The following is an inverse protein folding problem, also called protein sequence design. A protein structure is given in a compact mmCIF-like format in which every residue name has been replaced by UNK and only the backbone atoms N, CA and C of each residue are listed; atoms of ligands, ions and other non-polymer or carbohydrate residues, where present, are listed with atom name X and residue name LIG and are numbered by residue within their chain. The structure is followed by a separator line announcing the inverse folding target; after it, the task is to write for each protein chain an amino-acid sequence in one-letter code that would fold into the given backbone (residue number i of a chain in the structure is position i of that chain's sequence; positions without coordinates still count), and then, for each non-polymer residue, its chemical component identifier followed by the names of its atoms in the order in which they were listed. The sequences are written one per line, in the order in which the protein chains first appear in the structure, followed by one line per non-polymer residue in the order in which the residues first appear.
data_IF_950474176544
#
_entry.id   IF_950474176544
#
_cell.length_a   1.000
_cell.length_b   1.000
_cell.length_c   1.000
_cell.angle_alpha   90.00
_cell.angle_beta   90.00
_cell.angle_gamma   90.00
#
_symmetry.space_group_name_H-M   'P 1'
#
loop_
_entity.id
_entity.type
_entity.pdbx_description
1 polymer ?
#
# COMPACT_ATOMS: atom_id res chain seq x y z
N UNK A 1 -0.84 4.31 30.88
CA UNK A 1 -1.63 2.54 30.63
C UNK A 1 -1.49 1.23 31.17
N UNK A 2 -1.98 0.59 31.49
CA UNK A 2 -1.72 -0.63 32.67
C UNK A 2 -1.16 -1.13 32.01
N UNK A 3 0.12 -1.43 32.14
CA UNK A 3 1.21 -2.32 31.86
C UNK A 3 0.01 -3.80 31.98
N UNK A 4 -0.48 -4.22 30.91
CA UNK A 4 -0.73 -5.92 30.95
C UNK A 4 0.51 -6.45 30.83
N UNK A 5 0.34 -7.57 31.82
CA UNK A 5 1.80 -9.00 31.24
C UNK A 5 1.00 -10.10 30.97
N UNK A 6 1.35 -10.66 30.51
CA UNK A 6 0.72 -11.80 29.76
C UNK A 6 1.81 -13.25 30.08
N UNK A 7 1.55 -14.09 31.22
CA UNK A 7 2.39 -15.18 31.77
C UNK A 7 2.52 -16.36 31.22
N UNK A 8 3.21 -17.03 31.06
CA UNK A 8 3.77 -18.55 30.27
C UNK A 8 4.54 -19.35 31.23
N UNK A 9 4.61 -20.44 30.86
CA UNK A 9 5.36 -21.54 31.19
C UNK A 9 6.47 -22.47 30.39
N UNK A 10 7.78 -21.94 30.47
CA UNK A 10 8.07 -22.85 28.94
C UNK A 10 9.44 -23.50 29.42
N UNK A 11 9.73 -24.85 29.54
CA UNK A 11 10.71 -25.64 29.66
C UNK A 11 11.44 -25.74 31.63
N UNK A 12 9.89 -25.46 32.35
CA UNK A 12 9.79 -25.42 33.50
C UNK A 12 9.77 -23.83 33.80
N UNK A 13 9.88 -23.28 33.09
CA UNK A 13 10.83 -21.49 33.82
C UNK A 13 8.96 -21.15 33.63
N UNK A 14 9.41 -19.66 34.89
CA UNK A 14 7.87 -18.65 34.55
C UNK A 14 8.42 -17.75 33.77
N UNK A 15 8.36 -17.44 32.82
CA UNK A 15 8.16 -16.01 31.84
C UNK A 15 6.72 -15.05 32.03
N UNK A 16 7.35 -14.08 31.93
CA UNK A 16 6.16 -12.84 31.40
C UNK A 16 6.37 -11.92 30.34
N UNK A 17 5.36 -11.81 29.69
CA UNK A 17 5.70 -10.91 28.12
C UNK A 17 4.46 -9.85 28.05
N UNK A 18 5.23 -8.57 27.99
CA UNK A 18 4.42 -7.45 27.66
C UNK A 18 4.51 -6.41 26.17
N UNK A 19 3.54 -5.90 25.94
CA UNK A 19 3.63 -5.02 24.84
C UNK A 19 3.40 -3.47 25.11
N UNK A 20 4.43 -2.80 24.13
CA UNK A 20 4.89 -1.77 24.61
C UNK A 20 4.70 -0.54 23.24
N UNK A 21 3.96 0.56 23.06
CA UNK A 21 3.61 0.68 21.39
C UNK A 21 5.24 1.96 21.33
N UNK A 22 5.74 1.63 19.88
CA UNK A 22 7.02 2.41 19.65
C UNK A 22 6.41 3.84 20.17
N UNK A 23 6.98 4.66 20.49
CA UNK A 23 6.75 6.34 20.51
C UNK A 23 7.73 7.02 19.54
N UNK A 24 9.12 6.39 19.69
CA UNK A 24 9.83 6.78 18.46
C UNK A 24 10.22 6.13 17.18
N UNK A 25 8.85 6.15 16.25
CA UNK A 25 9.32 4.91 15.13
C UNK A 25 9.57 6.57 14.14
N UNK A 26 11.02 6.09 13.76
CA UNK A 26 11.68 6.46 12.92
C UNK A 26 11.04 5.66 11.14
N UNK A 27 11.45 6.40 10.35
CA UNK A 27 11.57 5.78 8.47
C UNK A 27 12.08 4.06 8.75
N UNK A 28 12.78 3.58 9.99
CA UNK A 28 13.43 2.43 9.86
C UNK A 28 11.95 1.70 10.11
N UNK A 29 10.92 1.81 10.79
CA UNK A 29 9.70 0.97 10.55
C UNK A 29 8.88 1.17 9.41
N UNK A 30 9.31 2.13 8.62
CA UNK A 30 8.30 2.16 7.24
C UNK A 30 8.57 1.18 6.61
N UNK A 31 7.09 0.32 6.27
CA UNK A 31 6.85 -0.68 5.41
C UNK A 31 6.93 -0.79 3.82
N UNK A 32 6.97 1.10 3.91
CA UNK A 32 7.23 1.18 2.39
C UNK A 32 8.65 2.03 1.81
N UNK A 33 9.81 1.41 2.98
CA UNK A 33 10.76 1.97 2.62
C UNK A 33 11.79 0.32 3.02
N UNK A 34 11.27 -0.26 3.69
CA UNK A 34 12.08 -1.59 4.43
C UNK A 34 12.06 -2.70 4.05
N UNK A 35 10.73 -2.82 2.82
CA UNK A 35 10.07 -4.23 2.56
C UNK A 35 10.55 -4.06 1.08
N UNK A 36 11.37 -4.90 0.48
CA UNK A 36 11.50 -5.26 -0.78
C UNK A 36 10.38 -6.54 -2.00
N UNK A 37 9.55 -6.95 -0.52
CA UNK A 37 8.77 -8.23 -0.90
C UNK A 37 7.32 -6.99 -1.42
N UNK A 38 7.12 -5.94 -1.39
CA UNK A 38 6.21 -5.07 -1.80
C UNK A 38 6.22 -5.14 -3.13
N UNK A 39 4.72 -5.51 -3.91
CA UNK A 39 4.14 -5.37 -5.10
C UNK A 39 4.01 -4.00 -5.68
N UNK A 40 3.10 -3.34 -5.04
CA UNK A 40 2.47 -1.98 -5.18
C UNK A 40 3.39 -0.60 -5.24
N UNK A 41 3.35 0.55 -6.28
CA UNK A 41 4.02 1.60 -6.22
C UNK A 41 2.55 2.35 -5.70
N UNK A 42 2.73 3.32 -4.31
CA UNK A 42 2.17 4.17 -4.08
C UNK A 42 2.13 5.53 -4.64
N UNK A 43 1.60 6.27 -5.37
CA UNK A 43 1.57 7.22 -6.13
C UNK A 43 0.85 8.10 -5.38
N UNK A 44 1.15 9.61 -4.66
CA UNK A 44 0.28 10.70 -3.64
C UNK A 44 0.14 12.14 -4.19
N UNK A 45 -0.62 12.72 -4.23
CA UNK A 45 -1.02 13.90 -4.62
C UNK A 45 -1.44 14.68 -3.45
N UNK A 46 -1.34 14.56 -2.17
CA UNK A 46 -2.22 15.09 -1.27
C UNK A 46 -1.14 16.23 -0.89
N UNK A 47 -1.38 17.32 -0.68
CA UNK A 47 -0.61 18.90 -0.59
C UNK A 47 0.29 18.93 0.77
N UNK A 48 -0.66 18.37 1.75
CA UNK A 48 0.22 18.64 2.98
C UNK A 48 1.25 17.54 3.79
N UNK A 49 0.78 16.03 2.76
CA UNK A 49 1.15 15.25 3.16
C UNK A 49 2.20 14.19 2.63
N UNK A 50 3.06 14.14 2.28
CA UNK A 50 4.28 12.94 1.76
C UNK A 50 4.26 11.42 1.53
N UNK A 51 3.09 10.72 1.76
CA UNK A 51 2.65 9.34 1.63
C UNK A 51 3.10 8.43 0.21
N UNK A 52 3.03 7.25 0.98
CA UNK A 52 3.95 6.55 -0.25
C UNK A 52 5.18 6.85 -0.63
N UNK A 53 5.56 5.94 -1.93
CA UNK A 53 6.32 6.21 -2.97
C UNK A 53 7.19 6.90 -3.84
N UNK A 54 6.04 7.72 -4.21
CA UNK A 54 6.19 8.53 -5.31
C UNK A 54 5.30 10.15 -4.85
N UNK A 55 5.43 10.76 -4.74
CA UNK A 55 4.55 12.30 -4.18
C UNK A 55 4.85 12.88 -5.65
N UNK A 56 3.72 13.37 -6.41
CA UNK A 56 3.47 14.46 -7.70
C UNK A 56 2.46 15.15 -7.03
N UNK A 57 2.24 16.57 -7.76
CA UNK A 57 1.41 17.21 -7.95
C UNK A 57 0.06 16.82 -8.86
N UNK A 58 -0.88 16.52 -8.67
CA UNK A 58 -2.49 16.27 -8.95
C UNK A 58 -2.39 16.75 -10.25
N UNK A 59 -2.12 17.94 -10.75
CA UNK A 59 -2.06 18.76 -12.12
C UNK A 59 -0.35 17.80 -12.72
N UNK A 60 0.19 17.02 -12.44
CA UNK A 60 1.29 16.51 -12.79
C UNK A 60 0.71 14.81 -13.15
N UNK A 61 -0.35 14.36 -12.85
CA UNK A 61 -0.53 12.88 -13.07
C UNK A 61 -1.26 12.67 -14.44
N UNK A 62 -1.15 13.27 -15.21
CA UNK A 62 -1.14 13.26 -16.80
C UNK A 62 0.15 12.79 -17.20
N UNK A 63 0.77 13.58 -17.20
CA UNK A 63 2.35 13.61 -17.63
C UNK A 63 3.26 12.28 -16.42
N UNK A 64 2.91 11.69 -15.20
CA UNK A 64 3.09 10.65 -14.57
C UNK A 64 2.85 9.45 -15.66
N UNK A 65 1.60 9.30 -15.58
CA UNK A 65 1.04 8.54 -16.67
C UNK A 65 1.27 8.12 -17.80
N UNK A 66 2.00 9.43 -18.83
CA UNK A 66 2.50 9.23 -19.58
C UNK A 66 3.87 8.49 -19.85
N UNK A 67 4.25 8.95 -18.83
CA UNK A 67 5.56 8.38 -18.38
C UNK A 67 5.25 6.91 -18.18
N UNK A 68 4.25 6.15 -17.96
CA UNK A 68 4.57 4.47 -17.84
C UNK A 68 3.90 4.30 -18.63
N UNK A 69 3.07 5.08 -19.74
CA UNK A 69 2.39 4.39 -21.21
C UNK A 69 4.18 4.11 -22.02
N UNK A 70 4.64 5.42 -22.03
CA UNK A 70 6.31 5.78 -22.49
C UNK A 70 6.56 3.93 -22.05
N UNK A 71 7.42 3.99 -20.94
CA UNK A 71 7.95 2.83 -20.62
C UNK A 71 6.81 1.12 -21.15
N UNK A 72 5.77 1.17 -21.09
CA UNK A 72 5.17 -0.29 -21.49
C UNK A 72 5.18 -0.33 -22.60
N UNK A 73 5.15 1.27 -23.65
CA UNK A 73 5.25 0.68 -25.04
C UNK A 73 6.64 0.43 -25.69
N UNK A 74 7.36 0.79 -24.89
CA UNK A 74 9.19 0.24 -25.20
C UNK A 74 9.57 0.04 -26.79
N UNK A 75 9.35 0.18 -27.73
CA UNK A 75 9.60 -0.50 -29.26
C UNK A 75 8.67 -0.91 -29.74
N UNK A 76 7.24 -0.33 -29.49
CA UNK A 76 6.46 -0.40 -30.03
C UNK A 76 5.51 1.44 -30.26
N UNK A 77 5.30 1.04 -31.73
CA UNK A 77 4.11 2.69 -31.93
C UNK A 77 2.98 3.20 -31.52
N UNK A 78 3.00 4.08 -30.24
CA UNK A 78 2.27 4.63 -29.71
C UNK A 78 1.20 4.92 -30.94
N UNK A 79 1.33 5.65 -31.54
CA UNK A 79 0.75 6.05 -32.48
C UNK A 79 0.10 4.69 -33.49
N UNK A 80 0.27 3.35 -33.93
CA UNK A 80 -0.40 2.45 -33.96
C UNK A 80 -1.14 2.05 -33.41
N UNK A 81 -1.05 2.14 -32.20
CA UNK A 81 -2.04 1.54 -31.35
C UNK A 81 -3.14 2.34 -31.29
N UNK A 82 -3.13 3.99 -31.25
CA UNK A 82 -3.90 5.01 -31.15
C UNK A 82 -5.24 5.08 -32.42
N UNK A 83 -3.86 4.65 -34.02
CA UNK A 83 -4.75 4.29 -34.95
C UNK A 83 -5.68 3.11 -35.17
N UNK A 84 -5.28 2.13 -34.14
CA UNK A 84 -6.15 0.72 -34.11
C UNK A 84 -7.12 0.38 -33.35
N UNK A 85 -7.43 1.70 -32.15
CA UNK A 85 -8.22 1.94 -31.05
C UNK A 85 -9.08 3.14 -30.73
N UNK A 86 -10.04 3.36 -30.33
CA UNK A 86 -10.76 4.22 -30.43
C UNK A 86 -10.53 4.70 -28.68
N UNK A 87 -9.61 5.82 -29.31
CA UNK A 87 -9.77 6.75 -28.08
C UNK A 87 -10.80 7.56 -27.70
N UNK A 88 -10.91 8.93 -26.55
CA UNK A 88 -12.13 9.71 -26.49
C UNK A 88 -12.44 10.13 -26.96
N UNK A 89 -11.12 10.82 -27.49
CA UNK A 89 -11.57 12.06 -28.63
C UNK A 89 -11.27 12.19 -30.06
N UNK A 90 -11.22 10.52 -30.82
CA UNK A 90 -11.02 9.48 -31.52
C UNK A 90 -10.06 10.26 -32.52
N UNK A 91 -8.65 10.12 -32.12
CA UNK A 91 -7.49 10.45 -32.77
C UNK A 91 -7.30 9.94 -33.86
N UNK A 92 -6.70 10.60 -34.78
CA UNK A 92 -6.57 9.78 -36.12
C UNK A 92 -5.30 10.88 -36.69
N UNK A 93 -4.59 9.81 -37.40
CA UNK A 93 -3.23 10.58 -38.09
C UNK A 93 -3.36 10.29 -39.40
N UNK A 94 -3.36 11.28 -40.02
CA UNK A 94 -3.71 12.01 -41.61
C UNK A 94 -2.47 12.48 -42.06
N UNK A 95 -1.89 12.46 -43.47
CA UNK A 95 -0.99 13.16 -44.22
C UNK A 95 -1.95 14.50 -44.97
N UNK A 96 -1.42 15.67 -44.41
CA UNK A 96 -2.17 16.82 -45.24
C UNK A 96 -1.26 17.02 -46.48
N UNK A 97 -1.84 17.05 -48.18
CA UNK A 97 -1.16 17.01 -49.29
C UNK A 97 -1.01 18.45 -49.57
N UNK A 98 -1.58 18.77 -49.02
CA UNK A 98 -1.42 20.74 -49.46
C UNK A 98 -0.24 21.58 -48.30
N UNK A 99 0.11 20.89 -47.34
CA UNK A 99 0.73 21.02 -46.19
C UNK A 99 2.10 20.70 -46.61
N UNK A 100 2.22 19.93 -47.37
CA UNK A 100 2.90 18.43 -46.86
C UNK A 100 4.06 18.34 -45.83
N UNK A 101 2.52 17.75 -44.66
CA UNK A 101 3.13 17.61 -43.30
C UNK A 101 1.83 16.62 -42.46
N UNK A 102 2.67 15.94 -41.59
CA UNK A 102 1.68 14.50 -40.43
C UNK A 102 0.87 15.63 -40.09
N UNK A 103 -0.35 15.24 -39.63
CA UNK A 103 -1.24 15.96 -38.63
C UNK A 103 -2.39 14.91 -37.78
N UNK A 104 -2.02 14.98 -36.51
CA UNK A 104 -3.06 14.57 -35.33
C UNK A 104 -4.01 15.15 -35.21
N UNK A 105 -5.14 14.15 -35.74
CA UNK A 105 -6.91 15.24 -35.74
C UNK A 105 -7.65 14.54 -34.90
N UNK A 106 -8.34 15.27 -34.01
CA UNK A 106 -9.25 14.66 -33.09
C UNK A 106 -10.70 15.48 -32.74
N UNK A 107 -11.50 14.74 -31.95
CA UNK A 107 -12.85 15.51 -32.01
C UNK A 107 -12.66 16.58 -30.89
N UNK A 108 -13.40 17.80 -30.58
CA UNK A 108 -13.49 18.04 -29.54
C UNK A 108 -14.75 19.19 -29.55
N UNK A 109 -15.06 19.38 -28.73
CA UNK A 109 -16.35 20.05 -28.28
C UNK A 109 -16.43 21.63 -27.85
N UNK A 110 -17.02 22.35 -29.29
CA UNK A 110 -16.24 24.31 -28.62
C UNK A 110 -17.64 24.46 -27.50
N UNK A 111 -16.74 25.10 -26.65
CA UNK A 111 -17.33 25.76 -25.54
C UNK A 111 -18.53 26.70 -25.63
N UNK A 112 -19.56 26.01 -25.55
CA UNK A 112 -21.34 26.22 -25.79
C UNK A 112 -21.65 25.97 -27.03
N UNK A 113 -20.98 24.77 -27.74
CA UNK A 113 -21.45 24.31 -28.92
C UNK A 113 -22.11 22.78 -28.16
N UNK A 114 -23.31 22.28 -28.97
CA UNK A 114 -23.91 20.55 -28.76
C UNK A 114 -23.40 19.72 -30.05
N UNK A 115 -22.66 20.61 -31.00
CA UNK A 115 -21.93 19.72 -31.76
C UNK A 115 -20.44 19.48 -31.79
N UNK A 116 -20.12 18.25 -32.16
CA UNK A 116 -18.92 17.95 -31.77
C UNK A 116 -17.88 18.41 -33.56
N UNK A 117 -16.07 18.78 -33.27
CA UNK A 117 -15.89 19.41 -34.44
C UNK A 117 -14.72 18.31 -34.57
N UNK A 118 -13.67 18.68 -35.50
CA UNK A 118 -12.59 18.41 -35.70
C UNK A 118 -11.19 19.00 -35.68
N UNK A 119 -10.17 18.96 -34.47
CA UNK A 119 -9.20 19.84 -35.13
C UNK A 119 -8.26 19.37 -35.22
N UNK A 120 -6.93 19.80 -35.43
CA UNK A 120 -5.96 19.42 -35.74
C UNK A 120 -4.72 19.89 -33.97
N UNK A 121 -4.45 18.73 -34.01
CA UNK A 121 -3.58 18.39 -31.88
C UNK A 121 -1.83 18.48 -32.18
N UNK A 122 -1.49 18.39 -33.61
CA UNK A 122 -0.56 18.58 -34.01
C UNK A 122 0.09 17.98 -35.49
N UNK A 123 0.72 19.16 -35.97
CA UNK A 123 1.83 19.13 -36.85
C UNK A 123 3.06 18.98 -37.08
N UNK A 124 3.24 18.08 -37.66
CA UNK A 124 5.22 17.53 -37.87
C UNK A 124 5.53 16.94 -39.72
N UNK A 125 6.69 17.15 -40.23
CA UNK A 125 7.32 16.62 -41.24
C UNK A 125 7.34 14.88 -41.28
N UNK A 126 7.89 14.63 -40.37
CA UNK A 126 7.55 13.45 -39.75
C UNK A 126 6.63 12.63 -38.63
N UNK A 127 6.04 11.75 -39.18
CA UNK A 127 4.81 10.97 -38.83
C UNK A 127 5.15 10.47 -37.42
N UNK A 128 5.85 9.98 -37.07
CA UNK A 128 6.49 9.43 -35.77
C UNK A 128 6.92 10.64 -34.70
N UNK A 129 7.16 11.63 -35.02
CA UNK A 129 7.42 12.68 -33.79
C UNK A 129 5.70 13.14 -33.54
N UNK A 130 4.74 12.88 -33.98
CA UNK A 130 3.25 13.30 -33.14
C UNK A 130 3.05 12.33 -32.15
N UNK A 131 3.98 11.36 -31.80
CA UNK A 131 3.47 10.48 -30.45
C UNK A 131 3.82 11.42 -29.03
N UNK A 132 4.53 12.37 -29.14
CA UNK A 132 4.46 13.39 -28.05
C UNK A 132 3.48 14.06 -28.06
N UNK A 133 3.17 14.50 -29.15
CA UNK A 133 1.53 15.51 -29.37
C UNK A 133 0.46 14.02 -28.99
N UNK A 134 0.33 13.47 -29.19
CA UNK A 134 -0.63 12.51 -28.76
C UNK A 134 -0.36 12.08 -27.59
N UNK A 135 0.74 11.99 -26.67
CA UNK A 135 0.65 11.44 -25.42
C UNK A 135 0.21 12.66 -24.52
N UNK A 136 0.35 14.34 -25.09
CA UNK A 136 0.04 15.26 -24.03
C UNK A 136 -1.38 15.34 -24.59
N UNK A 137 -2.03 15.03 -25.05
CA UNK A 137 -3.81 14.94 -25.53
C UNK A 137 -4.29 13.97 -25.21
N UNK A 138 -3.84 12.65 -24.89
CA UNK A 138 -4.46 11.83 -23.97
C UNK A 138 -5.29 11.97 -22.71
N UNK A 139 -6.54 11.38 -23.04
CA UNK A 139 -6.96 12.14 -20.98
C UNK A 139 -6.37 10.43 -20.38
N UNK A 140 -6.74 11.24 -19.16
CA UNK A 140 -6.42 9.57 -18.11
C UNK A 140 -6.95 8.42 -18.15
N UNK A 141 -8.29 8.77 -18.80
CA UNK A 141 -8.63 7.34 -18.87
C UNK A 141 -8.07 6.12 -19.99
N UNK A 142 -8.04 7.20 -21.53
CA UNK A 142 -7.11 6.54 -22.24
C UNK A 142 -5.99 5.92 -21.61
N UNK A 143 -5.21 6.91 -21.23
CA UNK A 143 -3.61 6.45 -20.48
C UNK A 143 -3.98 4.76 -19.50
N UNK A 144 -5.02 5.17 -18.73
CA UNK A 144 -5.34 3.77 -17.57
C UNK A 144 -5.85 2.49 -18.70
N UNK A 145 -6.30 3.17 -20.06
CA UNK A 145 -6.40 1.75 -20.72
C UNK A 145 -5.87 1.03 -21.41
N UNK A 146 -4.51 1.94 -21.96
CA UNK A 146 -3.67 1.54 -22.31
C UNK A 146 -2.25 0.66 -21.74
N UNK A 147 -2.46 1.27 -19.99
CA UNK A 147 -1.30 0.66 -19.13
C UNK A 147 -2.26 -0.45 -18.60
N UNK A 148 -3.93 -0.77 -18.89
CA UNK A 148 -4.35 -2.04 -18.45
C UNK A 148 -3.76 -2.88 -19.44
N UNK A 149 -3.93 -2.76 -20.86
CA UNK A 149 -3.70 -3.85 -21.61
C UNK A 149 -2.08 -3.65 -21.44
N UNK A 150 -1.54 -3.47 -21.08
CA UNK A 150 0.12 -4.10 -20.48
C UNK A 150 0.45 -4.27 -19.01
N UNK A 151 -0.81 -4.77 -18.91
CA UNK A 151 -0.67 -5.85 -17.21
C UNK A 151 -0.20 -4.83 -16.38
N UNK A 152 -0.70 -3.73 -16.26
CA UNK A 152 -0.92 -3.00 -15.10
C UNK A 152 -2.23 -3.33 -14.41
N UNK A 153 -2.43 -3.10 -12.86
CA UNK A 153 -3.69 -2.67 -12.26
C UNK A 153 -3.33 -1.20 -11.09
N UNK A 154 -4.49 -1.15 -11.02
CA UNK A 154 -4.39 0.30 -10.31
C UNK A 154 -5.27 0.31 -9.19
N UNK A 155 -5.51 0.42 -8.66
CA UNK A 155 -6.54 0.78 -6.95
C UNK A 155 -6.26 1.96 -6.29
N UNK A 156 -7.33 3.05 -6.34
CA UNK A 156 -7.55 4.30 -5.77
C UNK A 156 -7.34 4.21 -4.47
N UNK A 157 -6.52 5.71 -4.18
CA UNK A 157 -6.35 5.57 -2.35
C UNK A 157 -6.80 6.99 -2.15
N UNK A 158 -7.97 7.06 -0.91
CA UNK A 158 -8.67 7.40 -0.72
C UNK A 158 -8.20 8.14 1.13
N UNK A 159 -8.16 9.73 1.43
CA UNK A 159 -7.57 9.52 2.92
C UNK A 159 -9.41 10.25 3.95
N UNK A 160 -8.87 10.14 4.90
CA UNK A 160 -9.95 10.69 5.87
C UNK A 160 -8.89 11.61 6.99
N UNK A 161 -8.95 12.98 6.59
CA UNK A 161 -7.99 13.75 8.04
C UNK A 161 -9.03 14.53 8.85
N UNK A 162 -8.66 13.75 9.92
CA UNK A 162 -9.47 14.34 11.50
C UNK A 162 -9.08 14.15 11.98
N UNK A 163 -7.99 14.84 13.35
CA UNK A 163 -7.30 14.92 14.29
C UNK A 163 -6.21 13.59 14.56
N UNK A 164 -6.29 12.73 12.96
CA UNK A 164 -4.99 12.10 12.60
C UNK A 164 -5.19 11.71 10.70
N UNK A 165 -4.51 11.27 10.04
CA UNK A 165 -4.61 10.35 9.16
C UNK A 165 -5.18 9.25 8.88
N UNK A 166 -6.18 9.11 8.04
CA UNK A 166 -6.31 7.47 7.95
C UNK A 166 -6.66 7.72 6.28
N UNK A 167 -5.88 5.99 5.42
CA UNK A 167 -6.02 6.00 4.01
C UNK A 167 -6.42 4.72 4.06
N UNK A 168 -7.22 4.37 2.91
CA UNK A 168 -7.77 3.10 2.36
C UNK A 168 -7.44 3.24 0.53
N UNK A 169 -7.64 1.55 0.34
CA UNK A 169 -7.78 1.39 -0.93
C UNK A 169 -9.26 1.65 -1.30
N UNK A 170 -9.42 2.72 -1.99
CA UNK A 170 -11.28 2.84 -2.77
C UNK A 170 -11.18 4.29 -2.95
N UNK A 171 -12.95 4.83 -3.04
CA UNK A 171 -12.71 5.97 -3.53
C UNK A 171 -13.38 6.96 -1.99
N UNK A 172 -13.71 8.27 -1.62
CA UNK A 172 -14.04 9.18 -0.31
C UNK A 172 -14.81 8.84 -0.32
N UNK A 173 -15.95 8.54 -1.04
CA UNK A 173 -17.09 8.32 -0.97
C UNK A 173 -17.87 6.43 -0.42
N UNK A 174 -16.87 5.95 -0.18
CA UNK A 174 -16.85 5.06 0.82
C UNK A 174 -17.05 4.84 2.51
N UNK A 175 -16.41 6.19 2.80
CA UNK A 175 -16.53 6.77 4.09
C UNK A 175 -17.70 7.43 4.41
N UNK A 176 -18.39 7.59 5.60
CA UNK A 176 -19.88 8.15 6.29
C UNK A 176 -19.16 9.96 5.51
N UNK A 177 -18.14 10.39 5.85
CA UNK A 177 -17.84 11.99 6.06
C UNK A 177 -16.85 12.44 4.95
N UNK A 178 -17.69 11.76 3.81
CA UNK A 178 -17.24 11.75 2.38
C UNK A 178 -17.18 12.98 2.12
N UNK A 179 -17.88 14.23 2.47
CA UNK A 179 -18.14 15.78 1.96
C UNK A 179 -16.81 16.52 3.08
N UNK A 180 -16.88 16.06 3.26
CA UNK A 180 -16.26 17.22 4.35
C UNK A 180 -14.57 16.85 4.78
N UNK A 181 -14.32 15.79 5.19
CA UNK A 181 -12.80 15.59 5.95
C UNK A 181 -12.08 14.37 5.22
N UNK A 182 -12.72 13.74 4.13
CA UNK A 182 -12.28 13.02 3.20
C UNK A 182 -11.52 13.48 1.74
N UNK A 183 -10.73 12.86 1.47
CA UNK A 183 -10.44 13.23 -0.34
C UNK A 183 -9.67 12.47 -0.76
N UNK A 184 -9.63 11.97 -2.17
CA UNK A 184 -9.08 11.13 -3.06
C UNK A 184 -7.81 11.38 -3.13
N UNK A 185 -6.41 10.73 -2.59
CA UNK A 185 -5.25 11.22 -2.67
C UNK A 185 -4.37 10.94 -3.82
N UNK A 186 -4.36 9.88 -3.85
CA UNK A 186 -3.34 8.61 -5.16
C UNK A 186 -4.24 7.43 -5.45
N UNK A 187 -3.16 6.39 -5.70
CA UNK A 187 -3.43 5.15 -5.95
C UNK A 187 -1.94 4.52 -5.96
N UNK A 188 -2.35 3.03 -5.82
CA UNK A 188 -1.80 2.38 -5.57
C UNK A 188 -1.71 1.39 -7.21
N UNK A 189 -0.47 1.11 -7.76
CA UNK A 189 -0.35 0.50 -9.17
C UNK A 189 0.78 -1.21 -9.23
N UNK A 190 0.16 -2.01 -9.60
CA UNK A 190 1.82 -2.41 -10.26
C UNK A 190 1.56 -3.54 -11.64
N UNK A 191 2.23 -4.30 -11.59
CA UNK A 191 2.01 -5.32 -12.97
C UNK A 191 2.30 -6.93 -12.57
N UNK A 192 1.91 -7.04 -13.81
CA UNK A 192 2.06 -8.38 -13.42
C UNK A 192 3.86 -9.24 -13.39
N UNK A 193 4.39 -8.59 -14.49
CA UNK A 193 5.87 -8.62 -13.81
C UNK A 193 6.54 -7.94 -12.76
N UNK A 194 6.01 -7.41 -11.93
CA UNK A 194 6.28 -6.83 -10.61
C UNK A 194 6.08 -8.06 -9.78
N UNK A 195 5.00 -8.61 -9.99
CA UNK A 195 4.67 -10.30 -9.43
C UNK A 195 5.31 -11.43 -9.60
N UNK A 196 6.17 -11.34 -10.74
CA UNK A 196 6.84 -12.67 -10.60
C UNK A 196 8.14 -12.28 -9.86
N UNK A 197 8.30 -11.20 -10.37
CA UNK A 197 10.25 -10.60 -9.28
C UNK A 197 9.87 -10.88 -8.00
N UNK A 198 9.08 -10.85 -7.42
CA UNK A 198 8.91 -10.96 -6.24
C UNK A 198 8.55 -12.41 -5.47
N UNK A 199 7.99 -13.13 -6.79
CA UNK A 199 7.82 -14.62 -6.41
C UNK A 199 5.85 -14.78 -5.97
N UNK A 200 4.99 -13.70 -6.48
CA UNK A 200 4.20 -13.62 -6.11
C UNK A 200 3.46 -14.98 -6.65
N UNK A 201 2.40 -16.16 -5.70
CA UNK A 201 1.88 -17.49 -6.47
C UNK A 201 0.11 -16.73 -6.79
N UNK A 202 0.27 -17.40 -8.30
CA UNK A 202 -0.83 -16.43 -9.13
C UNK A 202 -1.53 -17.82 -10.47
N UNK A 203 -2.60 -17.40 -10.96
CA UNK A 203 -2.83 -18.19 -12.38
C UNK A 203 -2.99 -16.81 -13.34
N UNK A 204 -2.86 -17.47 -14.65
CA UNK A 204 -3.21 -16.71 -14.92
C UNK A 204 -4.69 -15.90 -15.74
N UNK A 205 -5.55 -16.75 -14.52
CA UNK A 205 -7.06 -16.16 -14.97
C UNK A 205 -6.93 -15.39 -13.41
N UNK A 206 -6.32 -15.61 -12.68
CA UNK A 206 -6.46 -14.63 -10.90
C UNK A 206 -5.34 -13.63 -10.42
N UNK A 207 -4.57 -13.40 -11.62
CA UNK A 207 -3.36 -12.57 -11.06
C UNK A 207 -3.95 -11.36 -10.46
N UNK A 208 -4.56 -10.74 -11.46
CA UNK A 208 -4.87 -9.43 -11.40
C UNK A 208 -5.97 -8.96 -9.39
N UNK A 209 -6.59 -10.25 -9.64
CA UNK A 209 -7.36 -10.56 -8.28
C UNK A 209 -6.50 -10.43 -7.06
N UNK A 210 -5.15 -11.37 -7.30
CA UNK A 210 -4.32 -11.20 -6.17
C UNK A 210 -3.38 -10.02 -6.12
N UNK A 211 -3.59 -9.07 -7.40
CA UNK A 211 -2.69 -7.83 -7.46
C UNK A 211 -3.51 -7.15 -6.78
N UNK A 212 -4.79 -7.20 -6.90
CA UNK A 212 -5.36 -5.87 -6.01
C UNK A 212 -5.43 -6.62 -4.45
N UNK A 213 -5.41 -7.78 -4.03
CA UNK A 213 -5.97 -8.24 -2.59
C UNK A 213 -4.39 -8.19 -2.16
N UNK A 214 -3.53 -7.72 -2.75
CA UNK A 214 -2.19 -7.75 -2.42
C UNK A 214 -1.65 -6.17 -1.47
N UNK A 215 -2.01 -5.21 -3.07
CA UNK A 215 -1.88 -4.03 -3.13
C UNK A 215 -2.80 -3.56 -1.90
N UNK A 216 -3.63 -4.27 -1.87
CA UNK A 216 -4.66 -3.09 -0.67
C UNK A 216 -4.58 -3.96 0.63
N UNK A 217 -3.57 -4.41 0.84
CA UNK A 217 -3.25 -5.23 2.46
C UNK A 217 -2.14 -4.39 2.38
N UNK A 218 -0.80 -4.09 1.31
CA UNK A 218 -0.18 -3.21 1.18
C UNK A 218 -0.61 -1.74 2.10
N UNK A 219 -1.21 -1.02 2.06
CA UNK A 219 -2.40 -0.17 1.80
C UNK A 219 -2.48 0.22 2.87
N UNK A 220 -3.31 -1.39 3.86
CA UNK A 220 -3.85 -1.08 5.18
C UNK A 220 -2.72 -1.48 6.13
N UNK A 221 -2.00 -2.00 5.73
CA UNK A 221 -0.58 -1.85 6.75
C UNK A 221 0.33 -0.98 6.88
N UNK A 222 0.19 0.16 5.38
CA UNK A 222 1.06 1.38 5.60
C UNK A 222 -0.06 2.57 6.31
N UNK A 223 -1.21 2.27 6.62
CA UNK A 223 -1.95 2.86 7.59
C UNK A 223 -1.74 2.75 8.64
N UNK A 224 -1.95 1.50 9.22
CA UNK A 224 -1.53 0.99 10.80
C UNK A 224 -0.22 1.89 11.17
N UNK A 225 1.25 1.93 10.46
CA UNK A 225 2.18 2.39 9.93
C UNK A 225 1.64 4.22 10.43
N UNK A 226 1.12 4.50 9.47
CA UNK A 226 0.69 6.20 9.57
C UNK A 226 0.07 6.90 11.07
N UNK A 227 -0.65 5.66 11.45
CA UNK A 227 -1.50 5.96 12.76
C UNK A 227 -0.70 5.88 13.92
N UNK A 228 0.67 5.01 13.81
CA UNK A 228 1.63 4.57 15.16
C UNK A 228 1.23 3.76 15.33
N UNK A 229 0.60 2.48 14.90
CA UNK A 229 0.19 1.80 15.71
C UNK A 229 1.51 0.34 15.27
N UNK A 230 2.61 0.89 15.99
CA UNK A 230 3.65 0.22 16.15
C UNK A 230 4.33 -0.65 17.53
N UNK A 231 4.64 -1.54 17.71
CA UNK A 231 4.35 -2.35 18.64
C UNK A 231 6.08 -2.58 18.84
N UNK A 232 6.14 -3.20 20.15
CA UNK A 232 7.48 -4.10 20.72
C UNK A 232 7.58 -5.29 21.96
N UNK A 233 7.91 -5.85 21.80
CA UNK A 233 7.56 -6.78 22.99
C UNK A 233 8.71 -6.75 23.90
N UNK A 234 8.30 -6.99 25.29
CA UNK A 234 9.47 -7.18 26.38
C UNK A 234 9.08 -8.73 26.90
N UNK A 235 9.68 -9.80 26.72
CA UNK A 235 9.80 -10.99 27.21
C UNK A 235 11.06 -10.80 28.54
N UNK A 236 10.18 -11.32 29.83
CA UNK A 236 11.24 -11.47 31.14
C UNK A 236 10.97 -13.21 31.53
N UNK A 237 11.54 -13.30 32.06
CA UNK A 237 12.64 -14.53 32.83
C UNK A 237 12.37 -14.36 34.44
N UNK A 238 11.59 -15.41 35.47
CA UNK A 238 11.19 -15.50 36.61
C UNK A 238 12.73 -16.08 37.09
N UNK A 239 13.87 -15.90 37.77
CA UNK A 239 14.82 -16.00 38.85
C UNK A 239 13.46 -16.56 40.15
N UNK A 240 13.78 -18.01 40.27
CA UNK A 240 13.12 -18.54 41.54
C UNK A 240 14.06 -17.71 42.61
N UNK A 241 15.69 -17.84 42.23
CA UNK A 241 16.61 -18.03 43.41
C UNK A 241 16.20 -16.44 44.24
N UNK A 242 16.35 -15.68 43.31
CA UNK A 242 16.58 -13.63 43.71
C UNK A 242 15.24 -13.50 44.18
N UNK A 243 14.02 -14.31 43.61
CA UNK A 243 12.85 -13.71 42.91
C UNK A 243 12.09 -12.24 42.36
N UNK A 244 13.31 -12.25 41.59
CA UNK A 244 13.06 -11.10 40.49
C UNK A 244 12.70 -11.23 39.42
N UNK A 245 12.48 -10.61 38.23
CA UNK A 245 12.39 -10.94 36.89
C UNK A 245 13.53 -10.17 36.08
N UNK A 246 14.25 -10.94 35.33
CA UNK A 246 15.61 -11.15 34.44
C UNK A 246 14.75 -10.59 33.00
N UNK A 247 15.37 -9.48 32.60
CA UNK A 247 15.24 -8.96 31.20
C UNK A 247 15.78 -9.90 30.49
N UNK A 248 14.71 -10.62 29.23
CA UNK A 248 14.94 -11.75 28.56
C UNK A 248 15.08 -11.15 27.05
N UNK A 249 14.37 -11.85 26.13
CA UNK A 249 14.32 -11.02 24.80
C UNK A 249 13.19 -10.09 24.57
N UNK A 250 13.88 -9.49 23.30
CA UNK A 250 13.02 -8.11 22.98
C UNK A 250 12.91 -7.61 21.55
N UNK A 251 11.72 -7.55 21.03
CA UNK A 251 12.12 -6.97 20.05
C UNK A 251 10.58 -6.07 19.27
N UNK A 252 11.09 -5.37 18.29
CA UNK A 252 10.14 -4.15 17.96
C UNK A 252 9.99 -4.23 16.06
N UNK A 253 9.17 -3.36 15.84
CA UNK A 253 9.03 -3.20 14.60
C UNK A 253 7.72 -3.98 14.32
N UNK A 254 6.67 -4.66 14.75
CA UNK A 254 5.43 -5.22 14.82
C UNK A 254 4.47 -3.96 14.52
N UNK A 255 3.75 -3.78 12.99
CA UNK A 255 2.60 -2.85 12.76
C UNK A 255 1.67 -3.83 13.01
N UNK A 256 0.51 -3.47 13.35
CA UNK A 256 -0.87 -4.02 13.96
C UNK A 256 -2.32 -3.14 14.31
N UNK A 257 -3.18 -3.19 13.19
CA UNK A 257 -4.45 -2.74 13.60
C UNK A 257 -4.75 -3.50 15.01
N UNK A 258 -4.09 -4.67 15.75
CA UNK A 258 -4.74 -5.72 16.57
C UNK A 258 -3.89 -5.10 17.91
N UNK A 259 -3.98 -4.69 18.84
CA UNK A 259 -4.06 -4.98 20.20
C UNK A 259 -4.17 -5.50 21.35
N UNK A 260 -3.25 -5.63 22.41
CA UNK A 260 -3.80 -6.20 23.67
C UNK A 260 -3.46 -7.61 23.58
N UNK A 261 -4.14 -8.67 24.25
CA UNK A 261 -4.06 -9.96 24.29
C UNK A 261 -4.12 -10.74 23.14
N UNK A 262 -4.92 -9.97 22.10
CA UNK A 262 -5.10 -10.81 20.63
C UNK A 262 -3.72 -10.39 20.46
N UNK A 263 -3.07 -9.59 20.05
CA UNK A 263 -1.52 -9.06 19.10
C UNK A 263 -0.65 -9.79 20.43
N UNK A 264 -0.98 -9.60 21.45
CA UNK A 264 0.16 -10.47 22.44
C UNK A 264 0.45 -12.17 22.03
N UNK A 265 -0.91 -12.74 21.85
CA UNK A 265 -0.66 -14.27 21.91
C UNK A 265 0.31 -14.29 20.07
N UNK A 266 -0.18 -13.54 19.48
CA UNK A 266 -0.12 -13.59 17.84
C UNK A 266 1.65 -13.71 17.73
N UNK A 267 1.92 -12.19 18.29
CA UNK A 267 3.63 -12.15 18.17
C UNK A 267 4.54 -13.14 19.60
N UNK A 268 3.94 -13.59 20.55
CA UNK A 268 4.58 -14.61 21.11
C UNK A 268 4.57 -15.82 20.20
N UNK A 269 3.47 -16.36 19.80
CA UNK A 269 3.35 -17.57 19.26
C UNK A 269 4.55 -17.54 18.08
N UNK A 270 4.79 -16.65 17.10
CA UNK A 270 5.38 -16.70 16.35
C UNK A 270 6.88 -16.06 16.45
N UNK A 271 6.86 -15.62 17.57
CA UNK A 271 8.55 -15.02 17.73
C UNK A 271 9.24 -15.86 18.86
N UNK A 272 8.34 -16.02 19.89
CA UNK A 272 8.82 -16.40 21.18
C UNK A 272 8.50 -18.05 21.79
N UNK A 273 7.19 -18.59 21.78
CA UNK A 273 6.79 -19.39 21.99
C UNK A 273 5.60 -20.03 21.33
N UNK A 274 5.17 -21.29 21.38
CA UNK A 274 3.72 -21.79 21.35
C UNK A 274 3.16 -22.21 22.08
N UNK A 275 3.64 -21.43 23.52
CA UNK A 275 2.84 -22.11 24.81
C UNK A 275 2.30 -21.45 25.30
N UNK A 276 0.36 -21.38 25.62
CA UNK A 276 -0.67 -20.82 26.00
C UNK A 276 -0.13 -19.70 27.10
N UNK A 277 -0.70 -18.96 27.39
CA UNK A 277 -0.74 -18.10 27.99
C UNK A 277 -1.57 -18.14 29.53
N UNK A 278 -1.05 -18.07 30.68
CA UNK A 278 -1.34 -18.44 31.76
C UNK A 278 -2.65 -17.76 32.02
N UNK A 279 -3.91 -18.37 32.37
CA UNK A 279 -4.98 -17.45 32.94
C UNK A 279 -4.84 -16.98 34.32
N UNK A 280 -5.34 -15.46 33.97
CA UNK A 280 -5.10 -14.71 35.13
C UNK A 280 -5.62 -15.29 36.73
N UNK A 281 -6.46 -16.00 36.71
CA UNK A 281 -7.17 -16.33 37.94
C UNK A 281 -5.55 -17.72 38.96
N UNK A 282 -4.93 -17.76 37.82
CA UNK A 282 -3.56 -18.88 38.19
C UNK A 282 -2.43 -18.37 38.38
N UNK A 283 -2.21 -17.08 38.22
CA UNK A 283 -1.10 -16.72 37.60
C UNK A 283 -0.26 -16.66 39.15
N UNK A 284 -1.43 -15.99 40.12
CA UNK A 284 -0.11 -16.17 41.90
C UNK A 284 0.05 -17.42 41.82
N UNK A 285 -1.09 -18.57 41.86
CA UNK A 285 -0.86 -19.42 42.17
C UNK A 285 0.52 -20.40 41.57
N UNK A 286 0.71 -19.90 40.29
CA UNK A 286 1.88 -20.32 39.51
C UNK A 286 3.23 -19.82 40.29
N UNK A 287 3.09 -18.35 40.26
CA UNK A 287 4.42 -17.74 40.78
C UNK A 287 5.03 -17.97 42.61
N UNK A 288 3.47 -18.15 43.18
CA UNK A 288 3.58 -19.04 44.57
C UNK A 288 4.27 -20.31 44.21
N UNK A 289 3.92 -21.41 43.17
CA UNK A 289 4.37 -22.81 42.99
C UNK A 289 5.76 -22.43 42.84
N UNK A 290 6.06 -21.71 41.96
CA UNK A 290 7.71 -21.41 41.27
C UNK A 290 8.61 -20.96 42.59
N UNK A 291 8.18 -20.18 43.12
CA UNK A 291 8.76 -19.96 44.16
C UNK A 291 9.29 -20.89 45.37
N UNK A 292 8.06 -21.83 46.18
CA UNK A 292 8.55 -22.28 46.72
C UNK A 292 7.82 -23.65 46.22
N UNK A 293 8.27 -24.52 45.56
CA UNK A 293 8.45 -25.59 45.21
C UNK A 293 7.92 -27.05 46.06
N UNK A 294 8.63 -26.71 46.99
CA UNK A 294 8.50 -27.84 48.16
C UNK A 294 7.60 -28.35 48.90
N UNK A 295 6.39 -26.96 48.68
CA UNK A 295 4.95 -26.68 49.58
C UNK A 295 4.11 -27.45 48.64
N UNK A 296 4.42 -27.48 47.29
CA UNK A 296 3.65 -28.59 46.19
C UNK A 296 3.71 -29.65 46.22
N UNK A 297 5.04 -30.21 46.57
CA UNK A 297 5.52 -31.26 46.27
C UNK A 297 4.67 -32.57 47.41
N UNK A 298 4.20 -32.10 48.39
CA UNK A 298 3.47 -32.71 49.79
C UNK A 298 2.29 -32.70 49.81
N UNK A 299 1.17 -32.05 48.89
CA UNK A 299 -0.10 -31.68 49.03
C UNK A 299 -1.31 -32.71 48.21
#
# INVERSE_FOLDING_TARGET
MNNEYWYYMEDGVLHRFHLETEEDYTDIFNPRKNDDGLIGTIVCWHRNYNLGDKNIRNEDLDNYLCGLVTEAYKGESILDYICSHKTRDNFEVSYNEEEEVWQLMGDYTPWNSKTMGRSVYGECDTRDWLEDDILENLDTADLLTMLTEKDYVFLPIAMYEHSGITIWCGSKWDHFDAQWDCSDIGFIYTTKKRLDEVGCPYTEENWRDVAAKDMKAEVDLYDEYIQGNIYYYLNETFDSYSQEWEDGDSCGGFISGKWGEELAREIANDSITGEPFIPDDKVEETIQRVNYPLLYMYG
#
